data_IF_351925588949
#
_entry.id   IF_351925588949
#
_cell.length_a   1.000
_cell.length_b   1.000
_cell.length_c   1.000
_cell.angle_alpha   90.00
_cell.angle_beta   90.00
_cell.angle_gamma   90.00
#
_symmetry.space_group_name_H-M   'P 1'
#
loop_
_entity.id
_entity.type
_entity.pdbx_description
1 polymer ?
#
# COMPACT_ATOMS: atom_id res chain seq x y z
N UNK A 1 3.21 8.09 -7.68
CA UNK A 1 2.13 8.01 -7.08
C UNK A 1 1.94 9.98 -6.39
N UNK A 2 3.38 10.85 -6.16
CA UNK A 2 3.38 12.12 -6.04
C UNK A 2 3.37 13.03 -7.18
N UNK A 3 3.34 12.60 -8.35
CA UNK A 3 2.91 13.38 -9.79
C UNK A 3 1.79 12.90 -10.38
N UNK A 4 1.07 11.87 -9.46
CA UNK A 4 -0.58 11.96 -9.86
C UNK A 4 -1.75 13.00 -8.71
N UNK A 5 -0.87 12.97 -7.76
CA UNK A 5 -1.49 13.62 -6.67
C UNK A 5 -1.64 14.96 -6.97
N UNK A 6 -0.31 15.36 -7.40
CA UNK A 6 0.13 16.58 -7.85
C UNK A 6 -0.69 17.25 -9.10
N UNK A 7 -0.93 16.63 -9.79
CA UNK A 7 -1.42 17.02 -11.56
C UNK A 7 -2.67 16.53 -11.44
N UNK A 8 -3.63 16.16 -10.16
CA UNK A 8 -5.16 16.36 -9.81
C UNK A 8 -5.28 16.72 -8.41
N UNK A 9 -4.04 17.81 -8.19
CA UNK A 9 -4.37 18.73 -6.89
C UNK A 9 -4.84 17.66 -5.24
N UNK A 10 -4.31 16.55 -5.57
CA UNK A 10 -4.87 15.75 -4.11
C UNK A 10 -3.97 15.41 -3.18
N UNK A 11 -4.00 14.67 -2.73
CA UNK A 11 -2.69 13.82 -1.49
C UNK A 11 -2.95 12.74 -2.49
N UNK A 12 -1.59 11.82 -1.86
CA UNK A 12 -1.02 10.77 -2.16
C UNK A 12 -2.22 9.74 -1.58
N UNK A 13 -2.43 9.90 0.03
CA UNK A 13 -3.77 9.13 0.60
C UNK A 13 -4.58 8.69 -0.20
N UNK A 14 -4.87 9.96 -0.92
CA UNK A 14 -6.63 9.99 -1.90
C UNK A 14 -6.32 9.00 -3.27
N UNK A 15 -4.75 9.17 -3.45
CA UNK A 15 -4.39 8.62 -5.09
C UNK A 15 -4.37 6.52 -4.60
N UNK A 16 -3.80 6.60 -3.11
CA UNK A 16 -3.81 4.90 -3.00
C UNK A 16 -5.45 5.00 -2.74
N UNK A 17 -6.23 5.69 -1.64
CA UNK A 17 -7.49 5.13 -1.77
C UNK A 17 -8.29 5.12 -3.24
N UNK A 18 -7.97 5.14 -3.72
CA UNK A 18 -8.41 5.31 -5.16
C UNK A 18 -8.05 4.10 -5.77
N UNK A 19 -6.89 3.62 -6.01
CA UNK A 19 -6.02 1.99 -6.66
C UNK A 19 -7.10 0.81 -5.80
N UNK A 20 -6.69 1.80 -4.25
CA UNK A 20 -7.93 0.23 -3.38
C UNK A 20 -9.43 0.20 -3.84
N UNK A 21 -10.02 1.14 -4.14
CA UNK A 21 -11.36 0.47 -4.94
C UNK A 21 -11.72 0.26 -6.37
N UNK A 22 -10.63 0.94 -6.90
CA UNK A 22 -10.69 0.59 -7.84
C UNK A 22 -10.01 -1.06 -8.30
N UNK A 23 -9.08 -1.39 -7.79
CA UNK A 23 -9.15 -3.29 -7.87
C UNK A 23 -10.21 -3.92 -6.81
N UNK A 24 -10.75 -3.20 -5.94
CA UNK A 24 -12.11 -3.75 -5.46
C UNK A 24 -13.03 -3.83 -6.07
N UNK A 25 -13.01 -3.04 -7.53
CA UNK A 25 -14.29 -3.10 -8.40
C UNK A 25 -13.54 -3.91 -9.59
N UNK A 26 -12.35 -3.73 -9.78
CA UNK A 26 -12.31 -4.66 -10.86
C UNK A 26 -10.61 -5.29 -10.75
N UNK A 27 -10.79 -6.37 -9.85
CA UNK A 27 -9.98 -7.53 -9.35
C UNK A 27 -8.83 -7.75 -10.48
N UNK A 28 -8.94 -7.75 -11.62
CA UNK A 28 -8.26 -8.09 -12.78
C UNK A 28 -7.49 -7.01 -13.44
N UNK A 29 -7.27 -5.88 -13.36
CA UNK A 29 -6.89 -4.79 -13.64
C UNK A 29 -5.39 -4.55 -12.93
N UNK A 30 -4.82 -4.42 -13.73
CA UNK A 30 -3.25 -4.07 -13.31
C UNK A 30 -2.95 -3.24 -12.51
N UNK A 31 -2.45 -3.17 -11.60
CA UNK A 31 -1.73 -2.14 -10.76
C UNK A 31 -0.42 -1.87 -10.72
N UNK A 32 0.18 -2.76 -11.56
CA UNK A 32 1.79 -3.64 -11.45
C UNK A 32 2.60 -2.51 -11.21
N UNK A 33 2.22 -1.30 -11.77
CA UNK A 33 3.16 -0.07 -12.20
C UNK A 33 3.18 0.68 -11.32
N UNK A 34 2.25 0.39 -10.41
CA UNK A 34 2.25 1.17 -8.53
C UNK A 34 2.70 0.16 -7.82
N UNK A 35 3.42 -0.91 -7.80
CA UNK A 35 3.85 -1.94 -6.92
C UNK A 35 4.91 -1.17 -5.82
N UNK A 36 5.07 -1.22 -4.86
CA UNK A 36 6.38 -0.54 -4.23
C UNK A 36 7.68 -1.00 -4.38
N UNK A 37 9.11 -0.58 -4.65
CA UNK A 37 10.05 -1.30 -4.47
C UNK A 37 10.34 -2.91 -3.45
N UNK A 38 11.08 -3.27 -4.29
CA UNK A 38 10.85 -4.77 -3.91
C UNK A 38 11.55 -4.81 -2.16
N UNK A 39 12.54 -4.31 -2.13
CA UNK A 39 12.65 -4.54 -0.78
C UNK A 39 11.39 -3.68 0.57
N UNK A 40 10.94 -2.86 0.23
CA UNK A 40 9.67 -2.47 0.73
C UNK A 40 8.50 -3.95 0.96
N UNK A 41 8.48 -4.19 -0.11
CA UNK A 41 7.22 -5.13 -0.69
C UNK A 41 8.18 -6.29 0.13
N UNK A 42 9.23 -6.78 -0.04
CA UNK A 42 9.59 -7.92 1.03
C UNK A 42 9.15 -7.72 2.43
N UNK A 43 9.62 -6.92 3.17
CA UNK A 43 9.83 -6.55 4.55
C UNK A 43 8.50 -6.38 4.94
N UNK A 44 7.31 -5.64 4.57
CA UNK A 44 5.99 -5.50 4.74
C UNK A 44 5.38 -6.68 4.60
N UNK A 45 5.12 -7.15 3.56
CA UNK A 45 4.16 -8.36 3.04
C UNK A 45 4.47 -9.54 4.28
N UNK A 46 6.04 -9.84 4.65
CA UNK A 46 6.48 -10.51 5.56
C UNK A 46 6.03 -9.91 6.88
N UNK A 47 6.07 -8.77 7.47
CA UNK A 47 5.03 -8.34 8.44
C UNK A 47 3.95 -8.77 8.26
N UNK A 48 3.18 -8.39 7.56
CA UNK A 48 1.49 -8.89 7.64
C UNK A 48 1.31 -10.65 7.26
N UNK A 49 2.30 -11.30 6.86
CA UNK A 49 2.05 -12.84 7.09
C UNK A 49 2.24 -13.02 8.27
N UNK A 50 3.28 -12.25 9.09
CA UNK A 50 3.99 -13.16 10.29
C UNK A 50 2.64 -12.09 11.87
N UNK A 51 1.56 -11.47 11.16
CA UNK A 51 0.71 -10.49 11.90
C UNK A 51 -0.62 -11.48 12.12
N UNK A 52 -0.78 -12.77 11.25
CA UNK A 52 -1.90 -13.38 10.48
C UNK A 52 -3.46 -12.69 10.55
N UNK A 53 -2.76 -11.37 9.98
CA UNK A 53 -4.40 -9.97 10.09
C UNK A 53 -3.69 -9.13 8.90
N UNK A 54 -4.44 -8.47 8.10
CA UNK A 54 -4.46 -7.41 7.39
C UNK A 54 -4.57 -6.25 7.81
N UNK A 55 -4.49 -5.64 9.55
CA UNK A 55 -4.65 -4.17 10.09
C UNK A 55 -3.03 -3.77 10.14
N UNK A 56 -3.42 -2.74 9.71
CA UNK A 56 -2.23 -2.05 9.62
C UNK A 56 -1.17 -1.73 10.78
N UNK A 57 -1.94 -1.34 12.21
CA UNK A 57 -1.69 -0.90 13.26
C UNK A 57 -0.64 -2.22 13.55
N UNK A 58 -0.96 -3.47 13.76
CA UNK A 58 0.02 -4.54 14.37
C UNK A 58 1.07 -4.58 13.34
N UNK A 59 1.32 -4.79 12.30
CA UNK A 59 2.25 -4.35 11.05
C UNK A 59 2.96 -2.92 11.44
N UNK A 60 2.58 -1.68 11.21
CA UNK A 60 3.04 -0.38 11.84
C UNK A 60 4.01 -0.85 13.50
N UNK A 61 3.06 -1.68 14.37
CA UNK A 61 4.39 -1.29 15.56
C UNK A 61 5.00 -2.55 15.25
N UNK A 62 5.22 -3.06 14.50
CA UNK A 62 6.04 -4.79 14.25
C UNK A 62 7.28 -4.01 13.59
N UNK A 63 7.24 -3.07 12.52
CA UNK A 63 7.91 -2.64 11.86
C UNK A 63 8.87 -1.13 12.73
N UNK A 64 8.53 -1.23 14.14
CA UNK A 64 8.93 -0.14 14.32
C UNK A 64 8.67 1.51 14.50
N UNK A 65 7.43 1.62 13.64
CA UNK A 65 7.06 2.81 12.79
C UNK A 65 8.10 3.40 11.80
N UNK A 66 8.78 2.63 10.90
CA UNK A 66 9.60 2.94 10.29
C UNK A 66 8.93 3.21 8.70
N UNK A 67 7.75 2.52 8.81
CA UNK A 67 7.35 2.83 7.48
C UNK A 67 5.46 3.49 7.61
N UNK A 68 5.10 4.69 6.75
CA UNK A 68 3.73 5.13 6.69
C UNK A 68 2.92 4.33 6.44
N UNK A 69 1.85 4.90 7.13
CA UNK A 69 0.20 3.96 6.70
C UNK A 69 0.34 3.70 5.61
N UNK A 70 0.27 4.79 4.39
CA UNK A 70 0.39 4.86 3.25
C UNK A 70 1.10 4.00 2.47
N UNK A 71 2.30 3.49 2.90
CA UNK A 71 3.44 2.59 2.69
C UNK A 71 2.83 1.19 2.61
N UNK A 72 1.95 0.94 4.04
CA UNK A 72 1.86 -0.39 4.15
C UNK A 72 -0.02 -0.38 3.41
N UNK A 73 -0.68 0.57 3.22
CA UNK A 73 -1.25 0.39 2.67
C UNK A 73 -1.17 -0.12 1.08
N UNK A 74 -0.48 0.84 0.55
CA UNK A 74 0.20 0.58 -0.91
C UNK A 74 0.63 -1.13 -1.36
N UNK A 75 1.61 -2.01 -0.06
CA UNK A 75 2.07 -2.90 -0.26
C UNK A 75 1.05 -4.04 0.27
N UNK A 76 0.01 -3.69 0.87
CA UNK A 76 -1.71 -4.31 0.74
C UNK A 76 -1.92 -4.72 -0.25
N UNK A 77 -2.45 -3.62 -1.18
CA UNK A 77 -2.81 -3.97 -2.35
C UNK A 77 -2.34 -4.74 -3.24
N UNK A 78 -1.43 -5.01 -3.23
CA UNK A 78 -0.71 -6.43 -3.65
C UNK A 78 -0.27 -8.13 -2.95
N UNK A 79 -1.19 -7.97 -1.98
CA UNK A 79 -1.16 -9.13 -1.20
C UNK A 79 -2.30 -10.32 -1.71
#
# INVERSE_FOLDING_TARGET
>A
LAEIAEARGVKEETIISHLEKLKAKDPTLDLSAYKPKEEIFKIVSNAFKNSKDTKLSPVFHALGGKYSYEELRLVRLFL
#
